data_IF_120725380601
#
_entry.id   IF_120725380601
#
_cell.length_a   1.000
_cell.length_b   1.000
_cell.length_c   1.000
_cell.angle_alpha   90.00
_cell.angle_beta   90.00
_cell.angle_gamma   90.00
#
_symmetry.space_group_name_H-M   'P 1'
#
loop_
_entity.id
_entity.type
_entity.pdbx_description
1 polymer ?
#
# COMPACT_ATOMS: atom_id res chain seq x y z
N UNK A 1 -6.04 -19.99 6.47
CA UNK A 1 -5.73 -19.41 4.78
C UNK A 1 -4.09 -18.69 5.30
N UNK A 2 -2.96 -19.57 5.13
CA UNK A 2 -2.06 -18.92 5.18
C UNK A 2 -1.78 -18.50 4.35
N UNK A 3 -1.04 -16.67 4.16
CA UNK A 3 -0.13 -16.18 3.23
C UNK A 3 0.93 -16.66 2.63
N UNK A 4 1.33 -17.66 2.90
CA UNK A 4 2.27 -18.08 2.39
C UNK A 4 2.07 -19.19 1.13
N UNK A 5 1.21 -19.29 1.06
CA UNK A 5 0.41 -20.26 -0.63
C UNK A 5 0.12 -19.88 -1.42
N UNK A 6 0.00 -17.91 -1.70
CA UNK A 6 0.42 -17.00 -2.83
C UNK A 6 1.28 -17.48 -4.10
N UNK A 7 1.37 -17.67 -4.94
CA UNK A 7 2.01 -18.24 -6.04
C UNK A 7 2.53 -16.44 -6.25
N UNK A 8 3.00 -15.47 -5.83
CA UNK A 8 2.81 -14.18 -6.18
C UNK A 8 3.59 -13.24 -5.33
N UNK A 9 4.18 -12.28 -5.84
CA UNK A 9 5.28 -10.98 -4.52
C UNK A 9 4.47 -10.61 -4.07
N UNK A 10 4.23 -10.56 -2.40
CA UNK A 10 3.34 -9.67 -1.76
C UNK A 10 4.27 -8.12 -1.75
N UNK A 11 3.49 -7.24 -2.21
CA UNK A 11 3.86 -5.73 -2.20
C UNK A 11 2.83 -5.25 -0.57
N UNK A 12 4.14 -4.91 0.33
CA UNK A 12 3.73 -4.09 1.59
C UNK A 12 3.64 -2.67 1.46
N UNK A 13 2.63 -2.51 2.06
CA UNK A 13 2.36 -0.81 2.31
C UNK A 13 3.80 -0.57 2.26
N UNK A 14 4.54 0.63 1.69
CA UNK A 14 5.17 1.56 2.24
C UNK A 14 5.38 2.53 3.38
N UNK A 15 5.99 2.87 4.12
CA UNK A 15 5.96 3.84 5.44
C UNK A 15 5.81 4.98 4.05
N UNK A 16 4.58 5.76 4.99
CA UNK A 16 3.33 6.76 4.54
C UNK A 16 3.76 7.96 5.55
N UNK A 17 4.68 7.80 6.61
CA UNK A 17 4.90 9.09 7.55
C UNK A 17 5.52 8.47 8.77
N UNK A 18 6.56 9.44 9.40
CA UNK A 18 7.14 8.65 10.10
C UNK A 18 6.20 8.46 11.63
N UNK A 19 5.09 8.99 11.56
CA UNK A 19 3.82 8.86 12.77
C UNK A 19 2.62 8.21 12.27
N UNK A 20 2.48 7.84 10.78
CA UNK A 20 1.72 7.67 9.84
C UNK A 20 1.44 6.26 10.13
N UNK A 21 0.87 5.04 10.85
CA UNK A 21 0.25 4.08 10.81
C UNK A 21 -0.57 3.43 9.91
N UNK A 22 -1.11 4.18 9.57
CA UNK A 22 -3.10 3.98 8.61
C UNK A 22 -2.76 4.87 7.08
N UNK A 23 -2.88 4.07 6.09
CA UNK A 23 -2.90 4.79 4.70
C UNK A 23 -4.32 4.18 4.08
N UNK A 24 -4.95 4.88 3.25
CA UNK A 24 -5.89 4.96 2.44
C UNK A 24 -5.33 4.44 1.06
N UNK A 25 -6.18 3.49 0.56
CA UNK A 25 -6.00 3.31 -0.84
C UNK A 25 -6.72 3.86 -1.68
N UNK A 26 -6.40 4.94 -2.73
CA UNK A 26 -7.34 6.22 -3.29
C UNK A 26 -8.13 4.99 -5.02
N UNK A 27 -7.04 5.01 -5.25
CA UNK A 27 -6.95 4.02 -6.65
C UNK A 27 -5.82 2.85 -6.79
N UNK A 28 -6.04 2.12 -7.49
CA UNK A 28 -5.40 1.26 -7.60
C UNK A 28 -5.04 1.49 -9.40
N UNK A 29 -4.08 1.52 -9.79
CA UNK A 29 -3.71 1.95 -11.30
C UNK A 29 -3.12 0.58 -12.07
N UNK A 30 -3.09 -0.71 -11.23
CA UNK A 30 -2.72 -1.81 -12.38
C UNK A 30 -4.41 -2.88 -11.79
N UNK A 31 -4.63 -3.43 -12.79
CA UNK A 31 -5.75 -4.59 -12.67
C UNK A 31 -5.32 -5.87 -12.44
N UNK A 32 -6.14 -6.89 -11.81
CA UNK A 32 -5.55 -8.27 -11.83
C UNK A 32 -5.57 -8.95 -13.05
N UNK A 33 -4.17 -9.75 -13.37
CA UNK A 33 -3.94 -9.74 -15.02
C UNK A 33 -2.73 -8.90 -15.84
N UNK A 34 -3.04 -7.37 -15.24
CA UNK A 34 -1.96 -6.93 -15.89
C UNK A 34 -0.59 -7.17 -15.91
N UNK A 35 0.55 -6.87 -16.79
CA UNK A 35 1.69 -7.34 -16.27
C UNK A 35 2.31 -5.82 -15.95
N UNK A 36 3.45 -6.28 -14.93
CA UNK A 36 3.52 -4.85 -13.72
C UNK A 36 5.29 -4.95 -14.30
N UNK A 37 5.55 -3.55 -14.53
CA UNK A 37 7.05 -3.46 -15.30
C UNK A 37 7.99 -2.46 -14.02
N UNK A 38 9.12 -2.93 -13.65
CA UNK A 38 10.32 -1.98 -12.76
C UNK A 38 10.03 -0.53 -13.29
N UNK A 39 9.79 -0.30 -11.81
CA UNK A 39 9.50 1.29 -11.56
C UNK A 39 8.33 2.12 -12.51
N UNK A 40 7.03 1.07 -12.29
CA UNK A 40 5.73 1.29 -12.88
C UNK A 40 4.86 1.43 -11.53
N UNK A 41 4.67 2.44 -11.18
CA UNK A 41 3.39 2.90 -10.00
C UNK A 41 2.16 1.68 -9.49
N UNK A 42 1.77 1.29 -8.87
CA UNK A 42 0.98 -0.02 -8.22
C UNK A 42 -0.52 0.29 -8.22
N UNK A 43 -0.16 1.73 -7.21
CA UNK A 43 -1.24 2.28 -6.30
C UNK A 43 -1.05 3.50 -5.84
N UNK A 44 -1.98 4.44 -6.25
CA UNK A 44 -2.37 5.47 -5.14
C UNK A 44 -2.87 5.61 -3.76
N UNK A 45 -2.37 6.53 -2.85
CA UNK A 45 -2.56 6.10 -1.59
C UNK A 45 -2.29 7.69 -0.89
N UNK A 46 -3.22 7.48 -0.01
CA UNK A 46 -3.46 8.99 0.61
C UNK A 46 -3.47 8.51 1.73
N UNK A 47 -2.90 9.57 2.99
CA UNK A 47 -2.29 9.38 4.54
C UNK A 47 -3.33 10.55 4.66
N UNK A 48 -4.27 10.22 5.77
CA UNK A 48 -4.76 11.72 6.75
C UNK A 48 -3.45 11.48 7.80
N UNK A 49 -3.15 12.88 7.91
CA UNK A 49 -2.30 13.23 9.30
C UNK A 49 -3.08 13.84 10.82
N UNK A 50 -3.65 12.72 10.71
CA UNK A 50 -4.79 12.94 12.00
C UNK A 50 -3.55 12.34 13.30
N UNK A 51 -2.52 12.57 13.65
CA UNK A 51 -1.83 12.34 14.82
C UNK A 51 -2.61 13.34 15.95
N UNK A 52 -3.61 12.50 16.63
CA UNK A 52 -3.82 13.12 18.56
C UNK A 52 -2.62 12.40 18.84
N UNK A 53 -1.77 13.56 19.14
CA UNK A 53 -0.69 13.37 20.10
C UNK A 53 -1.64 14.26 21.41
N UNK A 54 -2.21 12.88 22.10
CA UNK A 54 -2.72 13.17 23.28
C UNK A 54 -1.66 13.84 24.22
N UNK A 55 -1.53 14.84 24.74
CA UNK A 55 -0.52 15.60 25.64
C UNK A 55 -1.68 15.59 27.00
#
# INVERSE_FOLDING_TARGET
>A
MSIEQLAGTIVYMPALGESIDEGTVTRWLKQPGDHVTAEEPLLEVTTDDRNPILR
#
